data_IF_971262243808
#
_entry.id   IF_971262243808
#
_cell.length_a   1.000
_cell.length_b   1.000
_cell.length_c   1.000
_cell.angle_alpha   90.00
_cell.angle_beta   90.00
_cell.angle_gamma   90.00
#
_symmetry.space_group_name_H-M   'P 1'
#
loop_
_entity.id
_entity.type
_entity.pdbx_description
1 polymer ?
#
# COMPACT_ATOMS: atom_id res chain seq x y z
N UNK A 1 0.19 23.81 3.02
CA UNK A 1 -0.35 22.70 3.71
C UNK A 1 -1.44 22.81 4.53
N UNK A 2 -2.16 21.70 4.58
CA UNK A 2 -3.43 20.99 5.25
C UNK A 2 -2.45 20.49 6.65
N UNK A 3 -2.75 20.93 7.74
CA UNK A 3 -2.18 20.68 8.78
C UNK A 3 -2.48 18.90 9.40
N UNK A 4 -1.92 18.27 9.42
CA UNK A 4 -2.40 16.84 9.75
C UNK A 4 -3.31 16.53 10.97
N UNK A 5 -4.41 15.67 11.09
CA UNK A 5 -5.71 16.04 11.91
C UNK A 5 -4.97 15.75 13.18
N UNK A 6 -5.41 16.43 14.43
CA UNK A 6 -4.94 15.94 15.49
C UNK A 6 -5.90 14.93 15.80
N UNK A 7 -5.44 13.80 16.37
CA UNK A 7 -6.06 12.23 16.50
C UNK A 7 -5.68 12.63 17.88
N UNK A 8 -6.99 12.05 18.72
CA UNK A 8 -6.79 11.55 19.97
C UNK A 8 -6.04 10.39 20.33
N UNK A 9 -5.65 10.15 21.61
CA UNK A 9 -4.88 8.81 21.94
C UNK A 9 -6.06 7.55 22.06
N UNK A 10 -6.65 7.71 22.81
CA UNK A 10 -8.10 6.84 22.68
C UNK A 10 -8.85 6.67 21.09
N UNK A 11 -7.98 7.33 20.15
CA UNK A 11 -8.85 6.53 18.80
C UNK A 11 -8.85 5.51 18.35
N UNK A 12 -9.18 5.27 18.11
CA UNK A 12 -9.67 3.49 16.98
C UNK A 12 -8.23 4.00 15.99
N UNK A 13 -7.58 2.43 15.50
CA UNK A 13 -6.81 2.00 14.46
C UNK A 13 -7.65 2.87 13.48
N UNK A 14 -8.84 3.12 12.87
CA UNK A 14 -8.88 3.50 11.87
C UNK A 14 -8.90 4.95 11.75
N UNK A 15 -9.89 5.26 12.88
CA UNK A 15 -9.62 6.99 12.98
C UNK A 15 -7.68 7.50 12.81
N UNK A 16 -7.03 6.38 13.30
CA UNK A 16 -5.50 6.95 13.18
C UNK A 16 -4.98 6.75 11.52
N UNK A 17 -5.24 5.94 10.97
CA UNK A 17 -5.10 5.45 9.57
C UNK A 17 -5.99 6.77 8.68
N UNK A 18 -7.14 6.72 9.13
CA UNK A 18 -7.37 7.84 8.02
C UNK A 18 -6.78 9.10 8.30
N UNK A 19 -6.47 9.64 9.46
CA UNK A 19 -6.00 10.90 9.78
C UNK A 19 -4.39 10.72 8.94
N UNK A 20 -3.92 10.12 9.51
CA UNK A 20 -2.35 9.52 9.39
C UNK A 20 -1.80 9.28 7.93
N UNK A 21 -2.30 8.35 6.94
CA UNK A 21 -2.03 7.70 5.85
C UNK A 21 -2.91 8.81 5.20
N UNK A 22 -4.54 9.15 5.30
CA UNK A 22 -5.43 9.89 4.32
C UNK A 22 -5.27 11.12 4.31
N UNK A 23 -5.14 11.90 5.46
CA UNK A 23 -5.22 13.03 6.09
C UNK A 23 -7.02 13.36 6.21
N UNK A 24 -7.81 12.58 6.36
CA UNK A 24 -8.97 12.68 6.42
C UNK A 24 -9.56 12.43 8.00
N UNK A 25 -10.14 13.83 8.58
CA UNK A 25 -10.36 13.37 9.57
C UNK A 25 -12.77 13.75 9.67
N UNK A 26 -12.76 13.45 8.77
CA UNK A 26 -14.42 12.95 8.54
C UNK A 26 -14.81 11.91 7.46
N UNK A 27 -14.96 10.96 8.09
CA UNK A 27 -15.29 9.90 6.56
C UNK A 27 -16.48 8.77 7.35
N UNK A 28 -17.44 8.29 6.45
CA UNK A 28 -18.18 7.25 6.52
C UNK A 28 -17.34 6.24 6.31
N UNK A 29 -18.22 4.83 7.04
CA UNK A 29 -17.87 3.52 6.71
C UNK A 29 -18.02 2.81 5.03
N UNK A 30 -18.68 3.40 4.74
CA UNK A 30 -18.66 3.41 2.78
C UNK A 30 -17.76 4.13 2.12
N UNK A 31 -17.07 5.57 2.62
CA UNK A 31 -16.29 6.34 2.44
C UNK A 31 -14.68 4.97 2.70
N UNK A 32 -14.41 4.17 3.97
CA UNK A 32 -13.03 3.95 4.22
C UNK A 32 -13.25 2.45 3.47
N UNK A 33 -14.51 1.87 3.50
CA UNK A 33 -14.33 0.60 2.11
C UNK A 33 -14.17 0.62 1.15
N UNK A 34 -14.55 2.01 0.22
CA UNK A 34 -13.95 2.40 -1.03
C UNK A 34 -12.76 3.19 -1.24
N UNK A 35 -12.20 3.61 -0.55
CA UNK A 35 -10.64 3.92 -0.42
C UNK A 35 -9.73 2.65 0.05
N UNK A 36 -10.32 1.40 0.28
CA UNK A 36 -9.13 0.39 0.04
C UNK A 36 -9.91 -0.68 -0.40
N UNK A 37 -10.65 -0.70 -1.19
CA UNK A 37 -10.64 -1.55 -2.40
C UNK A 37 -10.05 -0.84 -3.96
N UNK A 38 -8.87 -1.55 -3.93
CA UNK A 38 -7.31 -0.62 -4.27
C UNK A 38 -7.79 -0.98 -5.95
N UNK A 39 -8.40 -2.02 -6.14
CA UNK A 39 -8.99 -2.98 -7.50
C UNK A 39 -10.62 -2.55 -8.20
N UNK A 40 -11.18 -1.78 -7.16
CA UNK A 40 -12.23 -1.33 -7.20
C UNK A 40 -13.41 -2.07 -8.13
N UNK A 41 -13.70 -3.68 -7.13
CA UNK A 41 -14.19 -4.57 -8.05
C UNK A 41 -15.37 -4.77 -6.82
N UNK A 42 -15.29 -4.06 -5.33
CA UNK A 42 -16.49 -4.04 -4.67
C UNK A 42 -16.06 -4.98 -3.95
N UNK A 43 -14.98 -5.92 -3.58
CA UNK A 43 -15.00 -6.88 -2.43
C UNK A 43 -13.03 -6.22 -2.07
N UNK A 44 -12.89 -6.35 -0.45
CA UNK A 44 -11.33 -6.27 -0.35
C UNK A 44 -10.95 -7.98 -0.41
N UNK A 45 -9.74 -8.06 -1.08
CA UNK A 45 -8.74 -9.23 -1.05
C UNK A 45 -8.27 -9.38 -0.11
N UNK A 46 -7.56 -10.83 0.96
CA UNK A 46 -6.43 -10.54 1.48
C UNK A 46 -5.18 -9.88 1.02
N UNK A 47 -5.04 -9.71 -0.31
CA UNK A 47 -3.86 -8.28 -0.71
C UNK A 47 -4.36 -7.28 -0.02
N UNK A 48 -5.30 -6.96 -0.19
CA UNK A 48 -5.97 -5.66 0.07
C UNK A 48 -5.86 -5.03 1.41
N UNK A 49 -6.47 -6.14 2.06
CA UNK A 49 -6.37 -6.08 3.67
C UNK A 49 -4.75 -6.07 4.06
N UNK A 50 -3.68 -6.95 3.51
CA UNK A 50 -2.63 -6.82 4.10
C UNK A 50 -1.93 -5.43 3.94
N UNK A 51 -2.35 -5.16 2.52
CA UNK A 51 -1.76 -3.53 1.63
C UNK A 51 -2.75 -2.64 2.82
N UNK A 52 -3.61 -2.32 3.66
CA UNK A 52 -4.30 -1.74 4.00
C UNK A 52 -3.67 -1.99 5.32
N UNK A 53 -3.06 -2.69 6.38
CA UNK A 53 -2.47 -2.75 7.34
C UNK A 53 -0.66 -2.62 7.15
N UNK A 54 -0.27 -2.07 6.28
CA UNK A 54 1.09 -2.20 5.64
C UNK A 54 1.85 -3.53 5.97
N UNK A 55 0.94 -4.68 5.59
CA UNK A 55 2.32 -5.67 5.93
C UNK A 55 3.12 -5.87 4.85
N UNK A 56 2.86 -5.14 3.55
CA UNK A 56 3.28 -5.49 2.50
C UNK A 56 4.90 -4.14 1.97
N UNK A 57 4.47 -2.98 3.35
CA UNK A 57 5.33 -1.78 3.05
C UNK A 57 6.71 -1.98 3.90
N UNK A 58 8.13 -1.78 3.16
CA UNK A 58 9.48 -1.58 3.89
C UNK A 58 9.68 -1.76 5.00
N UNK A 59 8.78 -0.72 6.08
CA UNK A 59 9.05 -0.72 7.54
C UNK A 59 8.53 -1.90 8.22
N UNK A 60 7.71 -3.15 7.88
CA UNK A 60 7.33 -3.92 7.93
C UNK A 60 8.24 -5.14 7.27
N UNK A 61 9.34 -5.60 7.05
CA UNK A 61 10.21 -6.06 5.97
C UNK A 61 10.65 -7.36 7.01
N UNK A 62 10.76 -6.49 8.42
CA UNK A 62 11.27 -7.65 8.99
C UNK A 62 10.22 -8.54 9.97
N UNK A 63 8.85 -8.23 9.20
CA UNK A 63 8.19 -9.06 9.81
C UNK A 63 8.00 -10.46 9.09
N UNK A 64 7.87 -11.56 9.69
CA UNK A 64 8.49 -13.15 8.84
C UNK A 64 6.87 -13.15 8.21
N UNK A 65 6.92 -14.03 7.03
CA UNK A 65 5.82 -14.27 6.53
C UNK A 65 4.07 -15.03 7.56
N UNK A 66 5.02 -15.97 8.17
CA UNK A 66 4.14 -16.30 9.22
C UNK A 66 3.44 -15.77 9.86
N UNK A 67 3.79 -14.31 10.53
CA UNK A 67 3.21 -13.32 11.25
C UNK A 67 2.61 -12.86 10.19
N UNK A 68 2.50 -11.93 8.92
CA UNK A 68 2.01 -11.79 8.61
C UNK A 68 0.15 -12.36 7.76
N UNK A 69 0.73 -13.29 7.46
CA UNK A 69 -0.47 -14.37 7.63
C UNK A 69 -1.27 -14.72 8.27
N UNK A 70 -0.42 -14.56 9.66
CA UNK A 70 -1.68 -14.75 11.43
C UNK A 70 -2.39 -13.45 11.20
N UNK A 71 -1.96 -12.09 10.76
CA UNK A 71 -2.63 -10.69 10.97
C UNK A 71 -3.78 -11.13 9.89
N UNK A 72 -3.86 -11.69 8.57
CA UNK A 72 -4.99 -11.75 7.67
C UNK A 72 -5.69 -12.73 7.97
N UNK A 73 -5.51 -13.99 8.75
CA UNK A 73 -6.52 -14.83 9.04
C UNK A 73 -7.21 -14.19 10.40
N UNK A 74 -6.71 -13.60 10.71
CA UNK A 74 -7.05 -13.15 12.26
C UNK A 74 -8.44 -12.25 11.74
N UNK A 75 -8.01 -11.26 10.79
CA UNK A 75 -9.13 -10.34 9.61
C UNK A 75 -10.03 -10.47 9.25
N UNK A 76 -9.10 -11.86 8.67
CA UNK A 76 -10.56 -12.35 7.28
C UNK A 76 -11.66 -13.37 8.12
N UNK A 77 -11.48 -13.36 10.06
CA UNK A 77 -12.46 -14.20 10.71
C UNK A 77 -13.10 -13.00 11.40
N UNK A 78 -12.90 -12.14 11.66
CA UNK A 78 -13.50 -10.82 11.96
C UNK A 78 -14.60 -10.28 10.73
N UNK A 79 -13.71 -10.46 9.91
CA UNK A 79 -14.74 -9.58 8.56
C UNK A 79 -15.52 -10.66 7.19
N UNK A 80 -14.98 -11.67 6.68
CA UNK A 80 -15.62 -12.43 6.16
C UNK A 80 -16.51 -13.68 6.59
N UNK A 81 -17.72 -13.16 6.58
CA UNK A 81 -18.72 -14.26 7.45
C UNK A 81 -19.32 -15.27 6.88
N UNK A 82 -19.32 -15.69 5.08
CA UNK A 82 -19.85 -16.38 4.37
C UNK A 82 -18.70 -16.85 4.05
N UNK A 83 -17.79 -17.12 4.26
CA UNK A 83 -16.32 -17.79 4.04
C UNK A 83 -15.91 -17.94 2.96
N UNK A 84 -16.41 -16.92 1.61
CA UNK A 84 -16.15 -17.07 0.44
C UNK A 84 -14.44 -16.97 -0.24
N UNK A 85 -13.70 -16.22 1.24
CA UNK A 85 -12.46 -15.42 0.88
C UNK A 85 -11.98 -14.14 0.64
N UNK A 86 -13.39 -13.30 0.38
CA UNK A 86 -12.91 -11.62 0.12
C UNK A 86 -14.34 -10.98 1.23
N UNK A 87 -13.93 -9.90 1.76
CA UNK A 87 -14.98 -9.25 2.25
C UNK A 87 -15.51 -7.96 1.53
N UNK A 88 -17.07 -8.70 1.27
CA UNK A 88 -17.93 -7.71 0.84
C UNK A 88 -18.47 -6.10 1.57
N UNK A 89 -18.63 -4.94 0.63
CA UNK A 89 -18.78 -4.02 1.25
C UNK A 89 -20.21 -4.02 2.64
N UNK A 90 -20.90 -5.01 2.43
CA UNK A 90 -22.06 -5.24 2.87
C UNK A 90 -21.41 -6.27 4.50
N UNK A 91 -20.24 -7.01 4.43
CA UNK A 91 -20.00 -7.56 5.69
C UNK A 91 -19.27 -6.80 6.74
N UNK A 92 -18.75 -5.48 5.81
CA UNK A 92 -17.96 -4.68 6.30
C UNK A 92 -18.50 -3.76 7.48
N UNK A 93 -19.91 -3.45 6.26
CA UNK A 93 -21.09 -2.13 7.02
C UNK A 93 -21.56 -3.09 7.89
N UNK A 94 -21.81 -4.13 8.16
CA UNK A 94 -22.52 -4.52 9.18
C UNK A 94 -21.42 -5.23 10.23
N UNK A 95 -19.86 -5.64 10.00
CA UNK A 95 -18.84 -5.25 11.38
C UNK A 95 -19.24 -3.84 11.97
N UNK A 96 -19.30 -2.73 10.84
CA UNK A 96 -19.35 -1.96 11.89
C UNK A 96 -20.61 -1.33 12.62
N UNK A 97 -21.51 -2.00 11.81
CA UNK A 97 -22.87 -1.26 12.58
C UNK A 97 -23.24 -2.35 13.72
N UNK A 98 -22.25 -2.93 14.20
CA UNK A 98 -22.12 -4.08 15.60
C UNK A 98 -21.61 -2.70 16.91
N UNK A 99 -21.00 -2.14 16.15
CA UNK A 99 -20.01 -1.09 16.93
C UNK A 99 -18.61 -1.32 17.37
N UNK A 100 -17.92 -2.53 16.12
CA UNK A 100 -16.75 -2.81 16.10
C UNK A 100 -15.93 -1.69 15.15
N UNK A 101 -14.78 -2.10 15.49
CA UNK A 101 -13.70 -1.17 14.43
C UNK A 101 -12.47 -2.31 13.93
N UNK A 102 -12.14 -1.96 13.08
CA UNK A 102 -10.79 -2.52 12.74
C UNK A 102 -9.72 -2.76 13.68
N UNK A 103 -8.96 -3.95 14.20
CA UNK A 103 -8.34 -3.82 15.35
C UNK A 103 -6.62 -3.27 15.04
N UNK A 104 -6.08 -2.76 15.93
CA UNK A 104 -4.47 -2.73 16.06
C UNK A 104 -3.67 -3.92 15.99
N UNK A 105 -3.32 -4.31 14.67
CA UNK A 105 -2.53 -5.43 14.58
C UNK A 105 -1.03 -5.25 15.47
N UNK A 106 -0.47 -3.81 15.28
CA UNK A 106 0.71 -3.11 15.66
C UNK A 106 1.82 -3.32 14.65
N UNK A 107 0.54 -3.10 13.40
CA UNK A 107 1.79 -2.98 12.38
C UNK A 107 2.31 -1.68 12.12
N UNK A 108 1.66 -0.63 12.34
CA UNK A 108 2.11 0.78 12.46
C UNK A 108 0.79 1.20 11.65
N UNK A 109 0.69 2.47 11.56
CA UNK A 109 -0.65 3.23 10.57
C UNK A 109 -1.17 2.59 9.86
N UNK A 110 -0.69 2.08 8.89
CA UNK A 110 -1.36 1.12 7.69
C UNK A 110 -0.18 2.02 6.35
N UNK A 111 -0.83 1.48 4.99
CA UNK A 111 -0.42 2.28 4.06
C UNK A 111 -1.56 2.62 3.20
N UNK A 112 -1.49 3.38 2.61
CA UNK A 112 -2.37 4.19 1.81
C UNK A 112 -2.30 4.20 0.10
N UNK A 113 -0.75 4.25 -0.40
CA UNK A 113 -0.29 4.65 -1.55
C UNK A 113 0.27 3.81 -2.13
N UNK A 114 1.14 4.11 -3.50
CA UNK A 114 2.19 3.24 -4.31
C UNK A 114 3.48 4.02 -3.18
N UNK A 115 4.83 3.55 -3.64
CA UNK A 115 5.61 3.68 -2.89
C UNK A 115 6.06 5.35 -3.19
N UNK A 116 5.57 6.12 -4.18
CA UNK A 116 5.62 7.04 -4.56
C UNK A 116 4.69 8.20 -3.67
N UNK A 117 3.67 7.90 -3.14
CA UNK A 117 2.92 8.64 -2.07
C UNK A 117 2.98 8.36 -0.97
N UNK A 118 3.46 7.19 -0.27
CA UNK A 118 3.98 7.13 0.46
C UNK A 118 5.58 7.76 1.04
N UNK A 119 6.16 7.98 0.35
CA UNK A 119 7.80 9.31 0.19
C UNK A 119 7.02 10.40 0.42
N UNK A 120 5.85 10.89 -0.35
CA UNK A 120 5.12 12.34 -0.03
C UNK A 120 4.28 12.56 1.26
N UNK A 121 3.97 11.54 1.88
CA UNK A 121 2.73 11.68 2.61
C UNK A 121 3.95 11.94 4.17
N UNK A 122 4.33 10.87 4.17
CA UNK A 122 4.78 10.23 5.47
C UNK A 122 6.53 11.45 5.33
N UNK A 123 7.79 11.08 4.73
CA UNK A 123 8.60 11.59 4.25
C UNK A 123 8.86 13.25 3.98
N UNK A 124 8.33 12.84 2.90
CA UNK A 124 8.38 14.41 2.59
C UNK A 124 7.65 16.09 3.01
N UNK A 125 6.35 15.46 3.47
CA UNK A 125 5.69 16.46 4.54
C UNK A 125 6.43 16.65 5.78
N UNK A 126 6.98 15.60 6.10
CA UNK A 126 7.53 15.82 7.85
C UNK A 126 8.92 16.51 7.52
N UNK A 127 9.60 16.40 6.68
CA UNK A 127 11.00 16.83 6.38
C UNK A 127 11.42 17.90 5.44
N UNK A 128 10.68 17.78 4.89
CA UNK A 128 10.69 19.18 3.23
C UNK A 128 9.42 19.71 3.09
N UNK A 129 9.94 20.70 2.67
CA UNK A 129 8.62 21.56 1.98
C UNK A 129 8.83 22.35 0.72
N UNK A 130 8.24 23.42 0.26
CA UNK A 130 8.61 24.12 -1.03
C UNK A 130 9.37 24.62 -1.32
N UNK A 131 10.56 25.36 -0.30
CA UNK A 131 11.63 25.84 0.21
C UNK A 131 12.91 25.04 0.36
N UNK A 132 12.56 23.25 0.38
CA UNK A 132 13.68 22.64 0.13
C UNK A 132 14.32 22.20 -0.92
N UNK A 133 15.75 22.54 -0.79
CA UNK A 133 16.61 21.92 -2.25
C UNK A 133 17.21 20.50 -2.73
N UNK A 134 17.86 20.62 -3.55
CA UNK A 134 18.42 19.66 -3.63
C UNK A 134 19.49 19.27 -2.72
N UNK A 135 20.38 20.04 -2.33
CA UNK A 135 21.02 19.79 -1.25
C UNK A 135 20.68 19.40 0.10
N UNK A 136 19.31 19.30 0.32
CA UNK A 136 18.85 19.20 1.90
C UNK A 136 18.11 17.75 1.64
N UNK A 137 18.13 17.19 0.33
CA UNK A 137 17.76 15.53 0.35
C UNK A 137 18.48 14.87 0.28
N UNK A 138 18.77 14.35 1.90
CA UNK A 138 19.83 13.58 2.41
C UNK A 138 19.73 12.87 3.26
N UNK A 139 18.34 12.97 3.41
CA UNK A 139 17.94 11.60 4.65
C UNK A 139 18.28 10.17 4.28
N UNK A 140 18.12 9.08 4.78
CA UNK A 140 18.48 7.75 4.23
C UNK A 140 17.27 7.29 3.99
N UNK A 141 15.76 7.70 4.24
CA UNK A 141 14.71 7.80 2.86
C UNK A 141 14.93 8.19 1.49
N UNK A 142 15.18 9.98 1.35
CA UNK A 142 15.24 10.45 0.42
C UNK A 142 16.41 9.69 -0.60
N UNK A 143 17.34 8.72 0.16
CA UNK A 143 18.38 8.59 -0.84
C UNK A 143 17.91 7.12 -1.39
N UNK A 144 17.07 6.58 -0.34
CA UNK A 144 16.54 4.73 -0.68
C UNK A 144 15.53 5.46 -1.45
N UNK A 145 14.80 5.98 -1.72
CA UNK A 145 13.58 6.33 -2.49
C UNK A 145 14.67 6.50 -4.43
N UNK A 146 15.29 7.37 -4.05
CA UNK A 146 15.77 8.21 -5.15
C UNK A 146 16.61 6.74 -6.07
N UNK A 147 17.02 5.73 -5.05
CA UNK A 147 17.98 5.04 -5.79
C UNK A 147 16.94 3.56 -6.50
N UNK A 148 16.22 3.50 -5.51
CA UNK A 148 14.71 2.51 -6.46
C UNK A 148 13.70 3.40 -8.00
N UNK A 149 13.56 4.35 -7.63
CA UNK A 149 13.65 5.29 -8.81
C UNK A 149 14.63 5.08 -9.57
N UNK A 150 16.04 5.10 -9.67
CA UNK A 150 16.75 4.87 -10.69
C UNK A 150 17.04 3.31 -11.06
N UNK A 151 16.63 2.15 -10.29
CA UNK A 151 16.56 1.22 -10.54
C UNK A 151 15.54 0.73 -11.15
N UNK A 152 14.18 1.22 -11.12
CA UNK A 152 13.01 1.07 -12.36
C UNK A 152 13.21 2.07 -12.98
N UNK A 153 13.73 2.77 -13.47
CA UNK A 153 14.23 3.67 -14.42
C UNK A 153 15.03 2.57 -15.55
N UNK A 154 16.02 1.76 -14.67
CA UNK A 154 16.71 1.53 -15.98
C UNK A 154 16.88 0.03 -16.00
N UNK A 155 15.47 -0.58 -15.20
CA UNK A 155 14.48 -2.08 -15.75
C UNK A 155 13.97 -1.71 -16.73
N UNK A 156 13.39 -0.27 -16.64
CA UNK A 156 12.08 0.08 -17.38
C UNK A 156 13.26 0.79 -19.07
N UNK A 157 14.54 0.60 -19.05
CA UNK A 157 15.32 1.00 -20.57
C UNK A 157 15.36 -0.11 -20.70
N UNK A 158 16.02 -1.05 -19.98
CA UNK A 158 15.95 -2.45 -20.36
C UNK A 158 15.08 -3.25 -21.26
N UNK A 159 14.19 -2.97 -20.85
CA UNK A 159 12.40 -3.46 -21.02
C UNK A 159 12.08 -3.11 -22.43
N UNK A 160 12.40 -1.64 -22.60
CA UNK A 160 12.25 -0.98 -23.84
C UNK A 160 13.38 -1.52 -24.74
N UNK A 161 14.39 -1.30 -24.88
CA UNK A 161 15.18 -1.78 -25.91
C UNK A 161 15.11 -3.37 -26.30
N UNK A 162 14.38 -4.45 -25.47
CA UNK A 162 13.69 -5.70 -25.52
C UNK A 162 12.95 -5.56 -26.78
N UNK A 163 11.90 -4.60 -26.12
CA UNK A 163 10.57 -4.71 -26.92
C UNK A 163 10.73 -4.20 -28.44
N UNK A 164 12.02 -3.37 -28.43
CA UNK A 164 12.25 -2.61 -29.96
C UNK A 164 12.73 -3.98 -30.32
N UNK A 165 13.22 -4.85 -30.08
CA UNK A 165 13.71 -6.11 -31.08
C UNK A 165 12.74 -7.03 -31.73
N UNK A 166 11.73 -6.68 -32.90
CA UNK A 166 11.01 -7.42 -33.41
C UNK A 166 11.28 -8.80 -33.58
N UNK A 167 12.54 -9.54 -33.25
CA UNK A 167 12.51 -10.79 -33.26
C UNK A 167 14.07 -10.61 -32.33
N UNK A 168 13.32 -11.79 -31.51
CA UNK A 168 15.09 -12.30 -30.71
C UNK A 168 14.85 -13.41 -31.37
N UNK A 169 16.47 -13.80 -31.87
CA UNK A 169 16.66 -14.60 -32.48
C UNK A 169 17.11 -15.61 -31.78
N UNK A 170 17.46 -15.87 -30.57
CA UNK A 170 17.87 -16.88 -29.23
C UNK A 170 16.51 -18.18 -29.57
N UNK A 171 15.19 -17.09 -29.68
CA UNK A 171 14.00 -17.67 -29.53
C UNK A 171 13.64 -18.38 -30.69
N UNK A 172 14.05 -18.18 -31.74
CA UNK A 172 13.92 -18.61 -33.07
C UNK A 172 13.87 -20.47 -33.31
N UNK A 173 13.28 -21.11 -32.94
CA UNK A 173 13.25 -22.86 -32.87
C UNK A 173 14.25 -23.31 -34.07
N UNK A 174 15.06 -23.70 -34.41
CA UNK A 174 16.17 -24.36 -34.59
C UNK A 174 15.88 -24.35 -36.46
N UNK A 175 14.54 -25.19 -36.48
CA UNK A 175 13.98 -25.35 -37.75
C UNK A 175 13.53 -23.99 -38.73
N UNK A 176 13.54 -22.83 -38.40
CA UNK A 176 13.04 -21.56 -38.85
C UNK A 176 14.90 -20.68 -38.92
N UNK A 177 16.08 -21.21 -38.58
CA UNK A 177 16.99 -20.71 -38.46
C UNK A 177 17.61 -20.80 -40.41
N UNK A 178 17.92 -19.91 -40.92
CA UNK A 178 18.29 -20.45 -42.48
C UNK A 178 19.87 -20.40 -41.86
N UNK A 179 20.84 -21.53 -42.76
CA UNK A 179 22.10 -21.55 -42.84
C UNK A 179 22.27 -20.18 -44.45
#
# INVERSE_FOLDING_TARGET
HAQKPLVSEDATWMEKHMAEEHHIDTWDTGAFFVLHDYNSDGAWQGEEIMRTYGLMDPSNRDMSHDKKLEVLQHLMGLLDKDHDGEVSGKEFKEFIDRGETLPDMGTGPGHHGDDEYEYEIHHWEKYHDENTKLEDLTHPEDIEHFKHHEELEKAQEAQEVMDKKSIIEENIPAKFRRH
#
